data_IF_002520247676
#
_entry.id   IF_002520247676
#
_cell.length_a   1.000
_cell.length_b   1.000
_cell.length_c   1.000
_cell.angle_alpha   90.00
_cell.angle_beta   90.00
_cell.angle_gamma   90.00
#
_symmetry.space_group_name_H-M   'P 1'
#
loop_
_entity.id
_entity.type
_entity.pdbx_description
1 polymer ?
#
# COMPACT_ATOMS: atom_id res chain seq x y z
N UNK A 1 -10.38 -15.15 14.53
CA UNK A 1 -9.30 -15.95 14.98
C UNK A 1 -8.28 -15.73 15.42
N UNK A 2 -7.67 -16.12 15.85
CA UNK A 2 -5.82 -15.84 16.73
C UNK A 2 -4.73 -16.47 15.99
N UNK A 3 -3.70 -15.55 15.25
CA UNK A 3 -2.36 -16.55 14.85
C UNK A 3 -1.40 -16.25 16.03
N UNK A 4 -0.45 -17.05 15.96
CA UNK A 4 0.29 -16.91 16.89
C UNK A 4 2.48 -16.83 15.99
N UNK A 5 2.43 -15.99 16.04
CA UNK A 5 3.96 -15.55 14.66
C UNK A 5 5.19 -15.62 14.98
N UNK A 6 6.26 -16.62 14.60
CA UNK A 6 7.16 -16.74 15.03
C UNK A 6 8.30 -16.05 14.24
N UNK A 7 8.98 -15.08 14.99
CA UNK A 7 10.15 -13.91 13.66
C UNK A 7 10.88 -15.07 12.77
N UNK A 8 10.76 -14.62 11.55
CA UNK A 8 11.18 -15.34 10.51
C UNK A 8 10.31 -16.69 10.15
N UNK A 9 9.27 -16.99 10.84
CA UNK A 9 8.98 -17.98 10.30
C UNK A 9 7.62 -17.71 9.93
N UNK A 10 7.26 -18.13 8.41
CA UNK A 10 5.56 -17.69 7.62
C UNK A 10 4.95 -18.30 8.50
N UNK A 11 3.56 -18.30 8.28
CA UNK A 11 2.28 -19.01 9.04
C UNK A 11 1.87 -19.09 7.62
N UNK A 12 0.90 -20.47 6.97
CA UNK A 12 -0.22 -20.09 6.16
C UNK A 12 -1.64 -21.02 6.95
N UNK A 13 -2.52 -20.26 6.06
CA UNK A 13 -3.64 -20.47 6.61
C UNK A 13 -4.87 -20.24 5.41
N UNK A 14 -5.99 -21.55 5.39
CA UNK A 14 -6.69 -21.72 4.34
C UNK A 14 -7.83 -20.28 4.91
N UNK A 15 -7.68 -19.47 3.67
CA UNK A 15 -9.05 -18.37 3.83
C UNK A 15 -10.24 -19.32 3.25
N UNK A 16 -11.52 -19.93 3.51
CA UNK A 16 -12.52 -20.62 2.77
C UNK A 16 -13.64 -19.19 2.72
N UNK A 17 -14.25 -19.62 1.73
CA UNK A 17 -15.20 -18.16 1.37
C UNK A 17 -16.60 -19.21 0.65
N UNK A 18 -17.61 -18.66 0.81
CA UNK A 18 -18.65 -18.82 -0.10
C UNK A 18 -19.46 -18.31 -0.70
N UNK A 19 -20.42 -18.71 -1.93
CA UNK A 19 -21.04 -17.63 -2.39
C UNK A 19 -21.87 -17.15 -1.81
N UNK A 20 -22.90 -15.90 -1.32
CA UNK A 20 -23.76 -15.88 -0.61
C UNK A 20 -25.18 -16.37 -1.46
N UNK A 21 -26.25 -17.09 -1.47
CA UNK A 21 -27.16 -17.16 -2.05
C UNK A 21 -28.23 -16.26 -2.02
N UNK A 22 -28.41 -15.29 -1.17
CA UNK A 22 -29.80 -14.00 -1.18
C UNK A 22 -28.72 -12.89 -0.57
N UNK A 23 -28.26 -12.00 -1.28
CA UNK A 23 -27.74 -10.55 -0.79
C UNK A 23 -27.91 -10.16 -2.27
N UNK A 24 -29.12 -8.73 -1.90
CA UNK A 24 -29.49 -7.90 -2.96
C UNK A 24 -28.35 -7.38 -3.53
N UNK A 25 -28.24 -7.05 -4.56
CA UNK A 25 -27.38 -5.84 -5.40
C UNK A 25 -27.85 -4.87 -5.39
N UNK A 26 -27.25 -3.70 -4.83
CA UNK A 26 -27.53 -2.23 -4.74
C UNK A 26 -26.81 -1.98 -5.68
N UNK A 27 -27.36 -1.05 -6.80
CA UNK A 27 -27.10 -0.50 -7.88
C UNK A 27 -27.57 0.53 -8.28
N UNK A 28 -26.17 1.64 -8.31
CA UNK A 28 -26.17 2.74 -8.04
C UNK A 28 -25.72 3.27 -9.44
N UNK A 29 -26.83 4.53 -10.38
CA UNK A 29 -25.68 4.36 -12.15
C UNK A 29 -25.69 6.01 -12.17
N UNK A 30 -24.88 6.26 -12.30
CA UNK A 30 -24.36 7.56 -12.47
C UNK A 30 -23.41 7.63 -13.81
N UNK A 31 -24.08 8.67 -14.91
CA UNK A 31 -24.05 9.00 -16.15
C UNK A 31 -23.26 10.82 -16.61
N UNK A 32 -22.53 10.35 -17.01
CA UNK A 32 -22.33 11.98 -17.85
C UNK A 32 -23.50 12.91 -18.37
N UNK A 33 -23.76 13.69 -18.13
CA UNK A 33 -24.59 15.33 -18.51
C UNK A 33 -24.20 15.07 -20.36
N UNK A 34 -23.03 15.21 -21.13
CA UNK A 34 -22.61 14.85 -22.09
C UNK A 34 -23.43 13.64 -22.70
N UNK A 35 -23.34 12.39 -22.33
CA UNK A 35 -23.87 11.45 -22.45
C UNK A 35 -25.62 11.18 -22.47
N UNK A 36 -26.30 12.28 -22.11
CA UNK A 36 -27.46 12.49 -21.24
C UNK A 36 -28.03 13.35 -23.12
N UNK A 37 -27.53 14.53 -23.08
CA UNK A 37 -27.51 15.49 -23.94
C UNK A 37 -27.69 15.51 -25.30
N UNK A 38 -26.72 14.03 -25.51
CA UNK A 38 -26.51 13.87 -27.27
C UNK A 38 -27.24 12.87 -27.90
N UNK A 39 -28.48 12.69 -27.39
CA UNK A 39 -29.17 11.39 -27.26
C UNK A 39 -30.61 11.71 -27.66
N UNK A 40 -31.44 11.15 -28.55
CA UNK A 40 -33.02 11.15 -28.23
C UNK A 40 -33.39 10.62 -26.98
N UNK A 41 -34.33 11.91 -26.26
CA UNK A 41 -34.43 11.44 -25.18
C UNK A 41 -35.05 9.97 -24.28
N UNK A 42 -35.58 9.47 -25.24
CA UNK A 42 -36.27 8.35 -24.95
C UNK A 42 -35.47 7.15 -24.83
N UNK A 43 -34.30 7.29 -25.60
CA UNK A 43 -33.50 6.05 -25.69
C UNK A 43 -32.54 5.79 -24.41
N UNK A 44 -32.01 7.16 -23.58
CA UNK A 44 -31.57 7.17 -22.38
C UNK A 44 -31.91 7.26 -21.26
N UNK A 45 -32.78 7.54 -21.29
CA UNK A 45 -33.48 7.95 -20.29
C UNK A 45 -33.98 6.31 -19.20
N UNK A 46 -34.19 5.50 -20.37
CA UNK A 46 -34.32 3.75 -20.29
C UNK A 46 -33.13 3.10 -19.91
N UNK A 47 -31.28 3.48 -19.83
CA UNK A 47 -30.56 2.89 -19.83
C UNK A 47 -30.42 2.39 -18.80
N UNK A 48 -30.94 3.39 -17.71
CA UNK A 48 -30.60 2.96 -16.22
C UNK A 48 -31.49 1.90 -15.79
N UNK A 49 -32.53 1.66 -16.56
CA UNK A 49 -33.37 0.27 -15.77
C UNK A 49 -33.56 -0.19 -16.70
N UNK A 50 -32.31 -0.47 -17.74
CA UNK A 50 -31.82 -1.85 -18.69
C UNK A 50 -30.60 -2.51 -17.97
N UNK A 51 -29.57 -1.30 -17.12
CA UNK A 51 -28.70 -1.80 -16.32
C UNK A 51 -28.87 -2.78 -15.13
N UNK A 52 -30.36 -2.03 -14.28
CA UNK A 52 -30.77 -2.95 -13.02
C UNK A 52 -31.21 -4.28 -13.88
N UNK A 53 -31.89 -4.35 -14.99
CA UNK A 53 -32.28 -5.47 -15.43
C UNK A 53 -31.45 -6.37 -15.77
N UNK A 54 -30.01 -5.76 -16.43
CA UNK A 54 -29.47 -6.42 -16.74
C UNK A 54 -28.50 -7.77 -15.41
N UNK A 55 -27.96 -6.65 -14.60
CA UNK A 55 -28.11 -7.42 -13.23
C UNK A 55 -28.68 -8.16 -12.93
N UNK A 56 -30.26 -7.82 -12.93
CA UNK A 56 -31.29 -8.90 -12.20
C UNK A 56 -31.28 -10.21 -13.12
N UNK A 57 -30.88 -10.54 -14.16
CA UNK A 57 -30.31 -11.79 -14.90
C UNK A 57 -29.35 -12.67 -14.35
N UNK A 58 -28.75 -12.04 -13.37
CA UNK A 58 -27.71 -12.70 -12.73
C UNK A 58 -28.13 -12.89 -11.05
N UNK A 59 -28.50 -11.69 -10.52
CA UNK A 59 -28.79 -11.72 -8.90
C UNK A 59 -30.50 -10.48 -9.00
N UNK A 60 -31.54 -11.72 -8.75
CA UNK A 60 -33.14 -11.57 -9.42
C UNK A 60 -33.29 -10.77 -7.98
N UNK A 61 -32.35 -10.32 -6.74
CA UNK A 61 -33.15 -9.29 -5.60
C UNK A 61 -32.29 -7.83 -5.86
N UNK A 62 -30.95 -7.76 -7.52
CA UNK A 62 -30.69 -7.20 -7.46
C UNK A 62 -31.86 -5.47 -7.59
N UNK A 63 -31.40 -4.30 -7.40
CA UNK A 63 -32.35 -3.25 -7.14
C UNK A 63 -31.79 -1.97 -7.35
N UNK A 64 -32.23 -0.84 -7.70
CA UNK A 64 -31.74 0.37 -7.80
C UNK A 64 -32.00 0.98 -6.66
N UNK A 65 -30.48 1.92 -6.20
CA UNK A 65 -30.49 2.36 -4.51
C UNK A 65 -30.67 4.51 -5.33
N UNK A 66 -31.00 4.67 -6.67
CA UNK A 66 -30.56 5.95 -7.33
C UNK A 66 -29.68 6.05 -8.43
N UNK A 67 -29.92 7.26 -8.70
CA UNK A 67 -28.97 7.59 -9.75
C UNK A 67 -27.98 9.02 -9.59
N UNK A 68 -27.29 9.48 -10.87
CA UNK A 68 -26.39 10.51 -10.32
C UNK A 68 -26.04 11.23 -11.74
N UNK A 69 -25.91 12.11 -11.84
CA UNK A 69 -25.17 13.11 -13.14
C UNK A 69 -24.41 13.98 -12.86
N UNK A 70 -23.68 13.81 -13.80
CA UNK A 70 -21.85 14.82 -13.98
C UNK A 70 -21.38 15.57 -14.88
N UNK A 71 -21.15 16.86 -14.90
CA UNK A 71 -20.55 17.56 -15.80
C UNK A 71 -19.83 18.62 -15.81
N UNK A 72 -18.97 19.24 -16.25
CA UNK A 72 -17.78 20.00 -15.90
C UNK A 72 -18.22 21.77 -16.20
N UNK A 73 -17.75 22.52 -15.33
CA UNK A 73 -18.18 23.83 -15.32
C UNK A 73 -17.05 24.91 -15.90
N UNK A 74 -15.29 24.17 -17.12
CA UNK A 74 -14.46 25.15 -17.31
C UNK A 74 -15.49 25.87 -18.52
N UNK A 75 -15.51 27.47 -18.01
CA UNK A 75 -16.18 28.84 -19.02
C UNK A 75 -17.07 28.72 -19.98
N UNK A 76 -18.26 28.40 -19.26
CA UNK A 76 -19.40 28.97 -19.62
C UNK A 76 -19.34 30.61 -19.07
N UNK A 77 -18.48 31.49 -19.98
CA UNK A 77 -19.29 32.94 -20.24
C UNK A 77 -20.17 32.52 -21.02
N UNK A 78 -21.38 32.76 -19.67
CA UNK A 78 -22.63 32.87 -20.19
C UNK A 78 -22.61 34.00 -21.52
N UNK A 79 -22.14 34.54 -22.81
CA UNK A 79 -22.72 35.47 -24.11
C UNK A 79 -24.40 35.01 -23.57
N UNK A 80 -25.36 35.88 -23.28
CA UNK A 80 -26.44 35.99 -23.24
C UNK A 80 -27.01 35.75 -24.82
N UNK A 81 -27.37 33.94 -24.74
CA UNK A 81 -27.90 33.74 -26.28
C UNK A 81 -28.53 32.47 -25.72
N UNK A 82 -29.82 33.03 -25.43
CA UNK A 82 -30.52 31.73 -24.82
C UNK A 82 -31.66 31.79 -23.62
N UNK A 83 -30.93 32.12 -22.59
CA UNK A 83 -32.13 32.56 -21.62
C UNK A 83 -32.59 33.81 -21.69
N UNK A 84 -33.81 33.86 -21.73
CA UNK A 84 -34.68 34.85 -21.97
C UNK A 84 -34.87 36.13 -20.75
N UNK A 85 -34.20 37.24 -21.04
CA UNK A 85 -34.82 38.22 -19.83
C UNK A 85 -35.94 37.94 -18.68
N UNK A 86 -35.17 37.10 -17.25
CA UNK A 86 -36.28 37.04 -16.68
C UNK A 86 -36.91 35.53 -15.76
N UNK A 87 -36.02 34.79 -16.47
CA UNK A 87 -35.99 33.20 -16.15
C UNK A 87 -34.62 33.10 -14.97
N UNK A 88 -34.98 33.35 -13.85
CA UNK A 88 -34.27 32.78 -12.60
C UNK A 88 -33.30 31.66 -12.31
N UNK A 89 -33.77 31.00 -13.02
CA UNK A 89 -33.28 29.38 -13.12
C UNK A 89 -32.05 28.55 -13.91
N UNK A 90 -31.69 29.27 -14.84
CA UNK A 90 -30.48 28.86 -15.44
C UNK A 90 -28.85 28.72 -14.84
N UNK A 91 -29.07 28.83 -13.59
CA UNK A 91 -27.84 29.54 -12.61
C UNK A 91 -27.51 28.31 -12.31
N UNK A 92 -27.98 27.07 -12.51
CA UNK A 92 -27.09 25.88 -11.05
C UNK A 92 -26.89 24.78 -12.26
N UNK A 93 -25.29 25.27 -13.12
CA UNK A 93 -24.47 23.99 -13.22
C UNK A 93 -23.43 23.52 -12.22
N UNK A 94 -23.77 22.03 -12.12
CA UNK A 94 -23.74 21.00 -11.17
C UNK A 94 -21.88 20.19 -11.75
N UNK A 95 -21.14 20.30 -10.88
CA UNK A 95 -20.27 18.96 -10.96
C UNK A 95 -20.57 17.28 -10.42
N UNK A 96 -21.66 17.39 -9.71
CA UNK A 96 -22.01 15.77 -9.52
C UNK A 96 -23.70 16.62 -8.89
N UNK A 97 -24.53 15.49 -9.32
CA UNK A 97 -26.16 16.08 -8.54
C UNK A 97 -26.52 14.23 -8.46
N UNK A 98 -26.96 13.83 -7.14
CA UNK A 98 -27.38 12.64 -6.85
C UNK A 98 -29.27 12.44 -6.98
N UNK A 99 -29.58 11.93 -7.63
CA UNK A 99 -31.09 11.47 -7.15
C UNK A 99 -31.54 10.05 -6.54
N UNK A 100 -32.50 10.06 -5.66
CA UNK A 100 -32.88 9.15 -5.49
C UNK A 100 -33.80 7.86 -6.42
N UNK A 101 -34.19 8.99 -7.26
CA UNK A 101 -34.75 7.72 -8.49
C UNK A 101 -34.04 7.51 -9.43
N UNK A 102 -34.12 6.50 -10.44
CA UNK A 102 -33.04 6.02 -11.36
C UNK A 102 -33.07 7.07 -12.72
N UNK A 103 -34.59 7.50 -12.53
CA UNK A 103 -34.50 8.34 -13.93
C UNK A 103 -33.84 10.00 -13.38
N UNK A 104 -33.13 10.24 -14.42
CA UNK A 104 -32.28 11.99 -14.36
C UNK A 104 -33.91 12.66 -14.55
N UNK A 105 -33.75 13.64 -13.63
CA UNK A 105 -35.03 14.76 -14.53
C UNK A 105 -34.90 14.79 -16.36
N UNK A 106 -36.41 15.12 -16.79
CA UNK A 106 -36.66 15.01 -17.93
C UNK A 106 -36.19 16.26 -18.49
N UNK A 107 -35.67 17.33 -17.86
CA UNK A 107 -35.29 18.64 -18.65
C UNK A 107 -33.54 18.77 -18.40
N UNK A 108 -32.98 18.58 -19.55
CA UNK A 108 -31.80 18.57 -19.67
C UNK A 108 -31.87 20.02 -19.91
N UNK A 109 -30.74 20.93 -19.06
CA UNK A 109 -30.40 22.42 -19.62
C UNK A 109 -30.46 22.17 -21.31
N UNK A 110 -31.29 23.22 -21.81
CA UNK A 110 -30.50 23.64 -23.19
C UNK A 110 -29.63 24.15 -23.55
N UNK A 111 -28.47 23.47 -24.17
CA UNK A 111 -27.12 24.63 -23.56
C UNK A 111 -26.33 24.17 -24.87
N UNK A 112 -25.85 25.39 -25.52
CA UNK A 112 -25.29 25.04 -26.75
C UNK A 112 -23.58 24.32 -27.02
N UNK A 113 -23.36 23.91 -28.42
CA UNK A 113 -22.55 22.85 -28.53
C UNK A 113 -21.01 22.91 -27.83
N UNK A 114 -20.69 23.66 -26.76
CA UNK A 114 -18.96 23.72 -25.96
C UNK A 114 -19.21 23.12 -24.72
N UNK A 115 -19.81 22.55 -23.89
CA UNK A 115 -19.85 21.96 -22.76
C UNK A 115 -18.76 21.04 -22.83
N UNK A 116 -17.30 21.84 -22.36
CA UNK A 116 -16.28 21.08 -22.28
C UNK A 116 -16.16 19.65 -21.51
N UNK A 117 -15.79 18.85 -22.30
CA UNK A 117 -16.24 17.25 -21.75
C UNK A 117 -16.16 17.02 -20.07
N UNK A 118 -16.49 16.01 -19.73
CA UNK A 118 -16.85 15.27 -18.63
C UNK A 118 -15.63 14.91 -17.78
N UNK A 119 -15.29 15.91 -17.48
CA UNK A 119 -13.55 15.81 -16.94
C UNK A 119 -13.91 15.80 -15.49
N UNK A 120 -14.90 16.13 -14.49
CA UNK A 120 -15.27 16.05 -13.26
C UNK A 120 -15.68 14.63 -13.33
N UNK A 121 -15.85 13.72 -13.95
CA UNK A 121 -16.09 12.16 -13.67
C UNK A 121 -15.71 11.63 -12.67
N UNK A 122 -13.86 11.24 -12.33
CA UNK A 122 -13.94 10.90 -11.25
C UNK A 122 -14.44 11.63 -9.78
N UNK A 123 -14.63 13.16 -9.59
CA UNK A 123 -14.87 13.55 -8.55
C UNK A 123 -16.00 12.99 -8.08
N UNK A 124 -17.30 12.76 -9.31
CA UNK A 124 -18.73 12.69 -9.22
C UNK A 124 -18.73 11.36 -8.76
N UNK A 125 -17.71 9.96 -9.10
CA UNK A 125 -17.30 8.80 -8.69
C UNK A 125 -17.03 8.92 -7.36
N UNK A 126 -15.94 9.67 -7.07
CA UNK A 126 -15.79 9.61 -5.39
C UNK A 126 -17.05 10.21 -4.53
N UNK A 127 -17.64 11.23 -5.02
CA UNK A 127 -18.52 12.01 -4.04
C UNK A 127 -19.73 10.85 -4.10
N UNK A 128 -20.18 9.98 -5.13
CA UNK A 128 -20.71 8.70 -4.67
C UNK A 128 -20.41 7.79 -3.73
N UNK A 129 -18.79 7.59 -3.62
CA UNK A 129 -18.17 6.36 -2.94
C UNK A 129 -18.30 7.07 -1.53
N UNK A 130 -18.09 7.96 -1.17
CA UNK A 130 -17.92 8.44 0.24
C UNK A 130 -18.70 9.04 0.53
N UNK A 131 -20.29 9.67 0.00
CA UNK A 131 -21.44 10.06 0.62
C UNK A 131 -22.25 8.79 0.75
N UNK A 132 -21.90 7.70 1.41
CA UNK A 132 -22.85 6.29 1.74
C UNK A 132 -24.39 7.05 2.23
N UNK A 133 -24.32 7.43 3.20
CA UNK A 133 -25.20 8.17 3.84
C UNK A 133 -26.25 8.77 3.33
N UNK A 134 -26.02 9.22 2.66
CA UNK A 134 -26.95 10.40 1.65
C UNK A 134 -27.07 9.88 0.13
N UNK A 135 -26.37 8.44 -0.43
CA UNK A 135 -26.57 7.94 -1.63
C UNK A 135 -27.63 6.67 -1.34
N UNK A 136 -27.70 6.46 0.44
CA UNK A 136 -28.55 5.55 0.30
C UNK A 136 -27.72 3.72 0.29
N UNK A 137 -26.59 3.82 0.73
CA UNK A 137 -25.79 2.44 0.38
C UNK A 137 -25.93 1.34 1.92
N UNK A 138 -26.76 0.31 1.72
CA UNK A 138 -27.23 -0.67 2.48
C UNK A 138 -26.47 -1.62 2.86
N UNK A 139 -26.51 -2.25 3.49
CA UNK A 139 -25.66 -3.96 3.64
C UNK A 139 -25.76 -4.92 2.41
N UNK A 140 -25.95 -4.60 1.09
CA UNK A 140 -26.31 -5.23 0.07
C UNK A 140 -24.93 -5.22 -0.60
N UNK A 141 -24.82 -6.05 -1.66
CA UNK A 141 -23.61 -5.76 -2.64
C UNK A 141 -23.63 -4.63 -3.50
N UNK A 142 -22.97 -3.78 -2.84
CA UNK A 142 -22.69 -2.40 -3.68
C UNK A 142 -22.27 -2.59 -5.21
N UNK A 143 -22.69 -1.99 -6.27
CA UNK A 143 -22.22 -2.25 -7.41
C UNK A 143 -22.59 -0.56 -8.31
N UNK A 144 -21.45 0.60 -8.15
CA UNK A 144 -21.85 1.74 -9.05
C UNK A 144 -21.44 1.07 -10.88
N UNK A 145 -22.30 1.42 -11.56
CA UNK A 145 -22.45 1.63 -13.00
C UNK A 145 -22.03 2.98 -13.59
N UNK A 146 -20.97 3.27 -13.77
CA UNK A 146 -20.20 4.41 -14.68
C UNK A 146 -20.66 4.57 -15.92
N UNK A 147 -21.25 5.74 -16.64
CA UNK A 147 -21.33 5.77 -17.84
C UNK A 147 -20.72 7.27 -18.25
N UNK A 148 -19.80 7.49 -19.32
CA UNK A 148 -19.43 8.17 -19.73
C UNK A 148 -18.75 8.33 -21.09
N UNK A 149 -18.92 9.29 -22.39
CA UNK A 149 -18.61 9.35 -23.76
C UNK A 149 -17.81 10.42 -23.46
N UNK A 150 -16.48 10.35 -22.98
CA UNK A 150 -15.63 11.13 -22.72
C UNK A 150 -14.31 10.40 -21.77
N UNK A 151 -13.04 11.15 -22.15
CA UNK A 151 -11.91 11.13 -20.75
C UNK A 151 -12.25 11.32 -19.56
N UNK A 152 -11.75 11.16 -18.98
CA UNK A 152 -11.50 12.18 -17.40
C UNK A 152 -10.47 12.70 -17.07
N UNK A 153 -9.84 13.58 -15.98
CA UNK A 153 -8.91 14.19 -15.06
C UNK A 153 -8.65 13.45 -13.96
N UNK A 154 -7.52 13.59 -13.79
CA UNK A 154 -6.70 13.22 -12.43
C UNK A 154 -6.54 14.55 -11.62
N UNK A 155 -5.52 14.03 -10.55
CA UNK A 155 -5.11 15.15 -9.53
C UNK A 155 -3.58 15.80 -10.11
N UNK A 156 -3.66 16.80 -9.66
CA UNK A 156 -2.81 18.20 -10.34
C UNK A 156 -3.37 18.26 -12.16
N UNK A 157 -4.33 18.13 -12.37
CA UNK A 157 -5.05 18.60 -14.03
C UNK A 157 -6.07 19.41 -13.49
N UNK A 158 -6.02 20.20 -12.46
CA UNK A 158 -7.00 21.80 -12.29
C UNK A 158 -6.30 22.90 -12.45
N UNK A 159 -6.98 23.84 -12.74
CA UNK A 159 -6.92 25.63 -12.70
C UNK A 159 -5.92 25.85 -11.33
N UNK A 160 -5.17 26.33 -11.04
CA UNK A 160 -4.57 26.60 -9.82
C UNK A 160 -4.83 27.06 -8.85
N UNK A 161 -6.23 27.70 -8.34
CA UNK A 161 -7.40 27.90 -7.46
C UNK A 161 -8.31 26.91 -6.68
N UNK A 162 -7.83 25.39 -7.27
CA UNK A 162 -8.62 24.18 -6.80
C UNK A 162 -7.86 24.06 -5.32
N UNK A 163 -8.97 23.62 -4.44
CA UNK A 163 -8.51 23.43 -2.80
C UNK A 163 -8.37 21.66 -2.90
N UNK A 164 -6.81 20.99 -2.33
CA UNK A 164 -6.85 20.47 -2.56
C UNK A 164 -7.00 19.11 -0.77
N UNK A 165 -7.21 19.87 0.22
CA UNK A 165 -7.71 19.65 1.38
C UNK A 165 -8.62 18.85 2.10
N UNK A 166 -9.26 18.24 0.90
CA UNK A 166 -11.19 18.27 1.73
C UNK A 166 -11.26 17.04 0.57
N UNK A 167 -10.60 16.39 -0.54
CA UNK A 167 -11.09 15.36 -1.22
C UNK A 167 -11.66 14.25 -1.05
N UNK A 168 -10.98 13.52 0.34
CA UNK A 168 -11.45 12.21 0.26
C UNK A 168 -12.91 12.16 1.14
N UNK A 169 -13.70 13.34 1.64
CA UNK A 169 -14.89 13.63 2.25
C UNK A 169 -15.97 13.47 1.18
N UNK A 170 -16.72 13.20 2.01
CA UNK A 170 -18.46 13.58 1.50
C UNK A 170 -18.48 15.29 1.54
N UNK A 171 -18.78 15.81 0.51
CA UNK A 171 -19.26 17.40 -0.17
C UNK A 171 -20.77 17.41 -0.13
N UNK A 172 -21.59 16.64 -0.58
CA UNK A 172 -22.72 16.85 -0.57
C UNK A 172 -23.37 17.22 0.55
N UNK A 173 -24.58 18.11 0.57
CA UNK A 173 -25.40 18.83 1.16
C UNK A 173 -26.90 18.40 1.55
N UNK A 174 -27.66 17.80 2.53
CA UNK A 174 -28.80 17.45 2.54
C UNK A 174 -29.95 17.99 1.77
N UNK A 175 -29.67 19.14 1.95
CA UNK A 175 -30.32 20.74 1.03
C UNK A 175 -30.22 20.60 -0.28
N UNK A 176 -28.67 20.69 -0.40
CA UNK A 176 -28.17 20.71 -2.10
C UNK A 176 -27.99 19.10 -2.64
N UNK A 177 -28.60 18.47 -3.70
CA UNK A 177 -28.53 17.20 -3.89
C UNK A 177 -27.27 17.30 -5.04
N UNK A 178 -26.66 18.46 -4.91
CA UNK A 178 -25.44 18.93 -6.54
C UNK A 178 -24.23 19.19 -5.28
N UNK A 179 -23.16 18.97 -6.21
CA UNK A 179 -21.22 19.33 -5.65
C UNK A 179 -21.32 20.27 -6.78
N UNK A 180 -21.21 21.73 -6.41
CA UNK A 180 -20.50 22.67 -7.39
C UNK A 180 -19.21 23.16 -7.17
N UNK A 181 -18.30 23.06 -5.44
CA UNK A 181 -17.77 23.37 -5.21
C UNK A 181 -16.12 22.90 -6.10
N UNK A 182 -14.99 23.86 -6.53
CA UNK A 182 -14.11 24.08 -7.50
C UNK A 182 -13.14 23.08 -6.46
N UNK A 183 -13.13 21.63 -6.30
CA UNK A 183 -12.20 20.45 -5.58
C UNK A 183 -11.42 20.48 -6.78
N UNK A 184 -10.02 19.75 -6.53
CA UNK A 184 -9.28 19.19 -7.61
C UNK A 184 -9.71 17.77 -7.59
N UNK A 185 -9.27 17.11 -8.84
CA UNK A 185 -9.93 15.53 -9.04
C UNK A 185 -9.57 14.50 -8.49
N UNK A 186 -9.26 13.89 -8.01
CA UNK A 186 -9.11 12.60 -7.19
C UNK A 186 -7.62 12.30 -7.96
N UNK A 187 -6.60 11.74 -7.17
CA UNK A 187 -5.47 10.43 -7.33
C UNK A 187 -6.13 9.23 -7.88
N UNK A 188 -5.94 8.61 -8.55
CA UNK A 188 -6.17 7.39 -8.97
C UNK A 188 -5.99 6.08 -7.32
N UNK A 189 -4.53 6.34 -6.52
CA UNK A 189 -4.73 6.19 -5.60
C UNK A 189 -5.81 6.22 -4.34
N UNK A 190 -6.26 7.54 -4.16
CA UNK A 190 -7.39 8.00 -3.48
C UNK A 190 -8.18 7.67 -3.57
N UNK A 191 -9.14 7.34 -4.71
CA UNK A 191 -10.54 6.68 -5.43
C UNK A 191 -9.98 5.04 -5.27
N UNK A 192 -8.87 4.59 -5.47
CA UNK A 192 -9.05 2.83 -4.85
C UNK A 192 -9.03 2.61 -3.79
N UNK A 193 -8.40 3.71 -3.10
CA UNK A 193 -8.72 3.27 -1.46
C UNK A 193 -10.04 3.67 -0.54
N UNK A 194 -10.65 4.59 -1.24
CA UNK A 194 -11.80 4.61 -1.27
C UNK A 194 -12.91 3.80 -1.61
N UNK A 195 -12.52 3.19 -2.76
CA UNK A 195 -13.45 2.40 -3.19
C UNK A 195 -13.44 0.65 -2.65
N UNK A 196 -11.71 0.45 -2.24
CA UNK A 196 -11.65 -0.63 -1.25
C UNK A 196 -12.10 -0.54 -0.16
N UNK A 197 -12.17 0.50 1.11
CA UNK A 197 -13.01 1.07 2.29
C UNK A 197 -14.60 0.98 2.31
N UNK A 198 -15.48 1.74 0.88
CA UNK A 198 -16.75 1.47 1.18
C UNK A 198 -17.40 -0.22 0.29
N UNK A 199 -16.04 -0.76 -0.16
CA UNK A 199 -16.54 -1.92 -0.18
C UNK A 199 -17.53 -1.91 -2.12
N UNK A 200 -17.31 -1.03 -2.81
CA UNK A 200 -18.10 -0.41 -3.86
C UNK A 200 -17.48 -1.32 -5.08
N UNK A 201 -18.46 -1.75 -6.15
CA UNK A 201 -17.44 -2.34 -7.35
C UNK A 201 -18.12 -1.16 -8.68
N UNK A 202 -16.93 -1.22 -9.59
CA UNK A 202 -17.36 -0.60 -10.57
C UNK A 202 -17.67 -0.97 -11.79
N UNK A 203 -18.47 -1.18 -12.51
CA UNK A 203 -18.44 -1.27 -13.79
C UNK A 203 -18.92 -0.17 -14.86
N UNK A 204 -17.58 0.39 -15.49
CA UNK A 204 -17.05 1.67 -16.33
C UNK A 204 -17.82 1.17 -18.18
N UNK A 205 -19.18 1.89 -18.10
CA UNK A 205 -19.84 1.87 -19.55
C UNK A 205 -19.26 2.81 -20.06
N UNK A 206 -18.61 2.20 -20.93
CA UNK A 206 -17.92 4.32 -21.49
C UNK A 206 -17.87 3.70 -23.62
N UNK A 207 -17.77 4.58 -24.22
CA UNK A 207 -17.91 4.53 -25.58
C UNK A 207 -16.06 3.89 -26.07
N UNK A 208 -16.59 3.42 -27.23
CA UNK A 208 -15.41 2.71 -27.79
C UNK A 208 -14.06 3.89 -27.84
N UNK A 209 -14.42 4.89 -28.09
CA UNK A 209 -13.55 6.03 -28.24
C UNK A 209 -12.50 6.14 -27.07
N UNK A 210 -13.02 5.78 -25.88
CA UNK A 210 -12.21 6.15 -24.83
C UNK A 210 -11.79 4.68 -24.08
N UNK A 211 -12.81 3.44 -24.50
CA UNK A 211 -12.28 2.34 -24.03
C UNK A 211 -11.14 1.88 -23.01
N UNK A 212 -10.10 2.22 -24.01
CA UNK A 212 -8.63 1.67 -23.55
C UNK A 212 -8.11 2.24 -22.19
N UNK A 213 -8.56 3.73 -22.34
CA UNK A 213 -8.15 4.50 -21.51
C UNK A 213 -9.10 4.56 -20.17
N UNK A 214 -9.92 3.65 -19.89
CA UNK A 214 -10.65 3.51 -18.57
C UNK A 214 -10.09 2.09 -18.72
N UNK A 215 -9.79 0.72 -19.40
CA UNK A 215 -9.09 -0.58 -18.86
C UNK A 215 -7.74 0.11 -18.44
N UNK A 216 -6.93 1.10 -18.26
CA UNK A 216 -6.02 1.04 -18.15
C UNK A 216 -6.09 1.96 -16.60
N UNK A 217 -7.21 2.32 -16.17
CA UNK A 217 -8.00 3.25 -14.58
C UNK A 217 -8.46 1.28 -14.19
N UNK A 218 -9.18 0.63 -15.22
CA UNK A 218 -9.64 -0.53 -14.56
C UNK A 218 -8.66 -1.48 -13.97
N UNK A 219 -7.38 -1.54 -14.41
CA UNK A 219 -6.35 -2.38 -13.99
C UNK A 219 -6.16 -2.02 -12.66
N UNK A 220 -6.23 -0.35 -12.39
CA UNK A 220 -5.42 -0.24 -11.08
C UNK A 220 -6.27 0.21 -9.63
N UNK A 221 -7.96 0.09 -10.05
CA UNK A 221 -8.55 0.15 -9.27
C UNK A 221 -9.44 -1.33 -9.05
N UNK A 222 -9.47 -1.29 -7.34
CA UNK A 222 -9.62 -2.66 -6.81
C UNK A 222 -11.36 -3.08 -7.61
N UNK A 223 -11.40 -4.44 -7.74
CA UNK A 223 -13.00 -5.21 -8.02
C UNK A 223 -13.60 -4.55 -9.32
N UNK A 224 -12.62 -3.76 -10.24
CA UNK A 224 -13.82 -2.91 -11.63
C UNK A 224 -13.63 -3.76 -12.31
N UNK A 225 -14.46 -3.44 -13.82
CA UNK A 225 -14.22 -3.78 -14.99
C UNK A 225 -14.89 -2.21 -15.90
N UNK A 226 -14.34 -2.88 -17.43
CA UNK A 226 -14.91 -1.73 -18.58
C UNK A 226 -15.71 -2.77 -19.44
N UNK A 227 -16.82 -2.16 -20.27
CA UNK A 227 -17.50 -2.84 -21.11
C UNK A 227 -17.87 -1.51 -22.08
N UNK A 228 -17.69 -1.82 -23.06
CA UNK A 228 -18.22 -0.64 -24.52
C UNK A 228 -19.20 -0.83 -24.98
N UNK A 229 -19.88 0.44 -24.66
CA UNK A 229 -21.46 1.00 -25.34
C UNK A 229 -21.41 1.08 -26.66
N UNK A 230 -22.69 0.54 -27.21
CA UNK A 230 -22.74 0.53 -28.71
C UNK A 230 -23.60 1.69 -28.91
N UNK A 231 -23.29 2.65 -30.02
CA UNK A 231 -23.99 2.97 -30.56
C UNK A 231 -25.78 3.00 -30.78
N UNK A 232 -26.02 1.57 -31.06
CA UNK A 232 -27.55 1.37 -31.33
C UNK A 232 -28.19 0.58 -30.07
N UNK A 233 -27.47 0.82 -28.94
CA UNK A 233 -27.71 0.03 -27.25
C UNK A 233 -28.60 -1.28 -27.68
N UNK A 234 -28.54 -1.92 -28.47
CA UNK A 234 -29.74 -3.36 -29.16
C UNK A 234 -28.97 -4.10 -28.05
N UNK A 235 -28.07 -4.44 -27.84
CA UNK A 235 -27.23 -5.33 -26.89
C UNK A 235 -26.49 -4.98 -25.53
N UNK A 236 -27.03 -3.52 -25.20
CA UNK A 236 -26.30 -3.26 -23.92
C UNK A 236 -26.72 -3.94 -22.73
N UNK A 237 -28.32 -4.86 -22.45
CA UNK A 237 -28.19 -5.18 -21.58
C UNK A 237 -27.92 -6.88 -21.04
N UNK A 238 -27.42 -7.73 -22.49
CA UNK A 238 -26.25 -8.63 -22.39
C UNK A 238 -24.54 -7.87 -22.24
N UNK A 239 -24.12 -7.16 -23.15
CA UNK A 239 -22.63 -6.56 -22.14
C UNK A 239 -22.92 -6.20 -20.35
N UNK A 240 -23.86 -5.31 -20.09
CA UNK A 240 -23.63 -5.23 -18.68
C UNK A 240 -23.80 -6.32 -18.35
N UNK A 241 -25.00 -7.65 -18.39
CA UNK A 241 -25.09 -8.68 -17.17
C UNK A 241 -23.64 -9.64 -17.66
N UNK A 242 -23.14 -9.39 -18.61
CA UNK A 242 -22.01 -9.94 -18.70
C UNK A 242 -20.55 -9.82 -18.03
N UNK A 243 -20.70 -8.17 -17.94
CA UNK A 243 -19.88 -7.69 -17.30
C UNK A 243 -19.70 -8.11 -15.73
N UNK A 244 -21.41 -7.86 -15.34
CA UNK A 244 -21.43 -7.87 -13.50
C UNK A 244 -20.98 -9.51 -13.49
N UNK A 245 -21.53 -10.52 -14.21
CA UNK A 245 -20.78 -12.04 -14.21
C UNK A 245 -19.74 -12.03 -13.92
N UNK A 246 -18.63 -11.26 -14.92
CA UNK A 246 -17.04 -11.37 -14.88
C UNK A 246 -16.78 -10.58 -13.33
N UNK A 247 -17.42 -9.80 -12.87
CA UNK A 247 -17.16 -9.13 -11.64
C UNK A 247 -17.66 -10.17 -10.21
N UNK A 248 -18.67 -11.05 -10.96
CA UNK A 248 -18.95 -12.16 -9.71
C UNK A 248 -18.24 -13.00 -9.56
N UNK A 249 -17.78 -13.48 -10.86
CA UNK A 249 -16.43 -14.32 -10.95
C UNK A 249 -15.32 -14.14 -10.75
N UNK A 250 -15.33 -12.91 -10.45
CA UNK A 250 -13.85 -12.77 -9.68
C UNK A 250 -13.75 -11.98 -7.94
N UNK A 251 -12.88 -12.87 -7.66
CA UNK A 251 -12.26 -12.61 -6.47
C UNK A 251 -11.66 -11.64 -5.89
N UNK A 252 -11.59 -10.70 -5.26
CA UNK A 252 -9.94 -10.09 -4.44
C UNK A 252 -10.22 -9.45 -2.89
N UNK A 253 -9.00 -10.13 -2.58
CA UNK A 253 -9.33 -10.14 -0.90
C UNK A 253 -8.42 -8.88 -0.58
N UNK A 254 -8.90 -7.98 -0.16
CA UNK A 254 -8.25 -6.84 0.52
C UNK A 254 -7.65 -7.12 1.85
N UNK A 255 -6.56 -6.18 2.55
CA UNK A 255 -6.23 -6.29 3.68
C UNK A 255 -5.81 -5.00 4.41
N UNK A 256 -6.21 -5.05 6.09
CA UNK A 256 -5.53 -3.41 6.73
C UNK A 256 -3.93 -3.88 6.50
N UNK A 257 -3.49 -2.46 6.41
CA UNK A 257 -2.27 -2.39 6.37
C UNK A 257 -1.92 -2.39 8.05
N UNK A 258 -0.29 -3.68 8.52
CA UNK A 258 0.01 -3.80 9.56
C UNK A 258 1.75 -3.49 9.73
N UNK A 259 2.08 -2.46 10.39
CA UNK A 259 3.69 -2.95 10.33
C UNK A 259 4.02 -3.73 10.63
N UNK A 260 4.90 -3.66 10.25
CA UNK A 260 6.33 -5.26 10.49
C UNK A 260 5.97 -6.44 9.88
N UNK A 261 4.57 -6.78 9.28
CA UNK A 261 3.87 -7.83 8.25
C UNK A 261 3.89 -7.59 7.28
N UNK A 262 4.32 -9.23 6.67
CA UNK A 262 4.43 -9.37 5.63
C UNK A 262 2.83 -10.29 5.13
N UNK A 263 2.57 -9.77 4.01
CA UNK A 263 1.06 -10.98 3.58
C UNK A 263 1.26 -11.45 2.02
N UNK A 264 1.30 -12.66 1.99
CA UNK A 264 0.84 -12.80 1.09
C UNK A 264 -0.01 -13.76 0.40
N UNK A 265 -0.35 -14.16 -1.36
CA UNK A 265 -1.57 -14.92 -1.87
C UNK A 265 -1.47 -16.07 -2.23
N UNK A 266 -1.74 -17.04 -2.15
CA UNK A 266 -1.42 -17.96 -2.94
C UNK A 266 -3.27 -18.70 -3.42
N UNK A 267 -3.07 -18.46 -4.55
CA UNK A 267 -4.72 -18.96 -5.05
C UNK A 267 -4.57 -20.70 -5.45
N UNK A 268 -5.79 -21.33 -5.51
CA UNK A 268 -6.10 -22.92 -5.74
C UNK A 268 -6.84 -22.54 -6.95
N UNK A 269 -7.32 -21.37 -7.89
CA UNK A 269 -8.30 -20.99 -8.39
C UNK A 269 -8.45 -21.52 -9.45
N UNK A 270 -7.44 -22.08 -10.21
CA UNK A 270 -7.00 -22.61 -11.24
C UNK A 270 -5.59 -23.34 -11.50
N UNK A 271 -5.27 -23.92 -12.03
CA UNK A 271 -3.78 -25.01 -12.57
C UNK A 271 -2.94 -24.13 -13.25
N UNK A 272 -2.08 -23.27 -12.09
CA UNK A 272 -0.96 -22.42 -13.41
C UNK A 272 -1.25 -21.12 -12.55
N UNK A 273 -1.36 -20.37 -11.58
CA UNK A 273 -1.37 -19.21 -12.14
C UNK A 273 -0.90 -18.93 -9.87
N UNK A 274 0.55 -18.00 -10.73
CA UNK A 274 1.02 -17.62 -10.15
C UNK A 274 0.28 -16.16 -8.90
N UNK A 275 1.29 -16.26 -7.61
CA UNK A 275 1.17 -15.32 -6.52
C UNK A 275 0.71 -13.73 -6.73
N UNK A 276 -0.42 -13.40 -6.55
CA UNK A 276 -0.69 -11.73 -6.77
C UNK A 276 -0.57 -11.27 -5.09
N UNK A 277 -0.31 -10.02 -4.86
CA UNK A 277 -0.56 -9.14 -4.46
C UNK A 277 -1.75 -8.62 -3.68
N UNK A 278 -2.93 -8.92 -4.80
CA UNK A 278 -4.07 -9.01 -3.79
C UNK A 278 -5.34 -9.80 -3.95
N UNK A 279 -4.55 -11.21 -3.60
CA UNK A 279 -5.28 -12.40 -3.47
C UNK A 279 -6.53 -12.86 -4.53
N UNK A 280 -6.00 -11.86 -5.77
CA UNK A 280 -7.17 -12.26 -7.21
C UNK A 280 -7.23 -13.42 -7.59
N UNK A 281 -8.36 -13.49 -7.89
CA UNK A 281 -8.45 -15.02 -8.55
C UNK A 281 -10.02 -15.24 -9.73
N UNK A 282 -10.19 -15.78 -10.60
CA UNK A 282 -11.44 -16.17 -11.33
C UNK A 282 -12.11 -17.79 -10.98
N UNK A 283 -13.14 -17.29 -10.29
CA UNK A 283 -13.83 -18.64 -9.68
C UNK A 283 -14.68 -19.20 -11.34
N UNK A 284 -15.06 -20.22 -11.58
CA UNK A 284 -16.43 -20.86 -12.32
C UNK A 284 -17.69 -20.74 -11.36
N UNK A 285 -18.38 -19.85 -12.40
CA UNK A 285 -19.80 -20.41 -11.76
C UNK A 285 -20.62 -20.99 -10.88
N UNK A 286 -20.35 -22.40 -11.54
CA UNK A 286 -20.89 -23.10 -11.05
C UNK A 286 -20.48 -23.30 -9.58
N UNK A 287 -19.03 -22.95 -9.17
CA UNK A 287 -18.63 -23.47 -8.09
C UNK A 287 -19.27 -22.57 -6.76
N UNK A 288 -19.63 -23.25 -5.38
CA UNK A 288 -20.13 -22.43 -4.62
C UNK A 288 -19.00 -21.77 -3.34
N UNK A 289 -18.18 -23.18 -3.07
CA UNK A 289 -17.07 -23.15 -2.18
C UNK A 289 -15.16 -22.88 -2.65
N UNK A 290 -14.64 -22.04 -2.10
CA UNK A 290 -13.21 -22.17 -2.96
C UNK A 290 -12.55 -21.89 -1.85
N UNK A 291 -10.95 -21.59 -1.64
CA UNK A 291 -9.94 -21.51 -0.47
C UNK A 291 -8.98 -20.94 -1.38
N UNK A 292 -8.54 -19.99 -0.57
CA UNK A 292 -7.01 -19.13 -0.60
C UNK A 292 -6.14 -19.26 0.33
N UNK A 293 -5.03 -19.74 0.29
CA UNK A 293 -3.94 -19.60 1.10
C UNK A 293 -3.42 -18.61 1.37
N UNK A 294 -3.47 -18.47 2.79
CA UNK A 294 -3.12 -16.57 2.71
C UNK A 294 -1.71 -16.95 4.07
N UNK A 295 -0.45 -16.50 3.67
CA UNK A 295 0.71 -16.65 4.17
C UNK A 295 1.38 -15.51 4.89
N UNK A 296 1.65 -15.26 6.25
CA UNK A 296 1.96 -14.02 6.95
C UNK A 296 2.83 -14.22 7.74
N UNK A 297 3.39 -13.51 7.47
CA UNK A 297 5.51 -13.90 8.12
C UNK A 297 5.90 -11.90 8.70
N UNK A 298 6.23 -12.39 9.63
CA UNK A 298 7.03 -11.07 10.45
C UNK A 298 8.52 -11.22 10.62
N UNK A 299 9.30 -10.70 10.58
CA UNK A 299 10.49 -10.41 10.95
C UNK A 299 11.91 -10.38 12.18
N UNK A 300 10.15 -9.76 12.80
CA UNK A 300 10.04 -8.96 14.35
C UNK A 300 9.17 -9.16 15.29
N UNK A 301 9.21 -9.61 16.77
CA UNK A 301 8.32 -9.15 17.52
C UNK A 301 7.47 -8.25 17.03
N UNK A 302 5.95 -8.65 17.14
CA UNK A 302 4.71 -7.44 16.68
C UNK A 302 4.11 -7.25 18.34
N UNK A 303 4.22 -6.46 18.47
CA UNK A 303 2.53 -6.11 19.29
C UNK A 303 1.21 -6.87 19.53
N UNK A 304 0.48 -7.04 20.24
CA UNK A 304 -0.87 -7.89 19.80
C UNK A 304 -1.68 -6.84 19.19
N UNK A 305 -2.04 -7.43 17.83
CA UNK A 305 -2.96 -6.31 17.13
C UNK A 305 -3.90 -6.83 15.97
N UNK A 306 -4.85 -6.19 15.45
CA UNK A 306 -5.52 -7.17 14.39
C UNK A 306 -5.53 -6.76 12.88
N UNK A 307 -5.16 -7.75 12.19
CA UNK A 307 -4.95 -8.04 10.72
C UNK A 307 -6.90 -8.44 10.68
N UNK A 308 -7.12 -7.43 9.55
CA UNK A 308 -8.48 -7.80 8.80
C UNK A 308 -8.24 -7.80 7.39
N UNK A 309 -9.20 -9.13 6.95
CA UNK A 309 -9.13 -9.58 5.75
C UNK A 309 -10.65 -8.93 5.13
N UNK A 310 -10.56 -8.63 4.37
CA UNK A 310 -12.31 -8.38 3.81
C UNK A 310 -12.25 -8.98 2.26
N UNK A 311 -13.30 -9.03 1.81
CA UNK A 311 -13.31 -9.53 0.63
C UNK A 311 -14.39 -8.76 -0.27
N UNK A 312 -13.75 -8.00 -1.60
CA UNK A 312 -14.13 -7.34 -1.70
C UNK A 312 -15.38 -7.26 -2.66
N UNK A 313 -16.26 -6.67 -2.32
CA UNK A 313 -17.54 -6.65 -3.40
C UNK A 313 -18.64 -7.86 -2.22
N UNK A 314 -18.23 -7.70 -0.82
CA UNK A 314 -18.79 -8.62 0.01
C UNK A 314 -18.46 -8.31 1.48
N UNK A 315 -19.89 -7.93 2.31
CA UNK A 315 -19.49 -6.89 3.66
C UNK A 315 -18.58 -7.82 4.52
N UNK A 316 -18.49 -9.20 3.94
CA UNK A 316 -18.07 -10.34 5.45
C UNK A 316 -16.56 -9.89 5.02
N UNK A 317 -16.13 -10.05 6.53
CA UNK A 317 -14.92 -9.07 7.09
C UNK A 317 -13.98 -10.67 7.94
N UNK A 318 -12.84 -10.71 7.40
CA UNK A 318 -12.71 -11.63 8.69
C UNK A 318 -11.11 -11.23 9.45
N UNK A 319 -11.37 -11.28 10.76
CA UNK A 319 -10.33 -10.44 12.14
C UNK A 319 -9.66 -11.33 12.78
N UNK A 320 -8.49 -11.22 12.53
CA UNK A 320 -7.63 -12.31 12.49
C UNK A 320 -6.67 -11.79 14.25
N UNK A 321 -6.61 -12.07 15.12
CA UNK A 321 -5.82 -11.37 16.10
C UNK A 321 -4.59 -12.05 15.90
N UNK A 322 -3.25 -11.05 16.10
CA UNK A 322 -1.92 -11.12 15.73
C UNK A 322 -1.30 -11.15 17.01
N UNK A 323 -0.26 -12.61 17.41
CA UNK A 323 0.03 -12.21 19.12
C UNK A 323 1.52 -12.72 18.24
N UNK A 324 2.63 -12.72 19.00
CA UNK A 324 4.37 -13.20 18.87
C UNK A 324 4.75 -14.10 19.93
N UNK A 325 5.24 -14.83 18.90
CA UNK A 325 5.43 -16.15 19.88
C UNK A 325 7.13 -16.05 20.29
N UNK A 326 7.89 -15.05 20.93
CA UNK A 326 9.11 -14.36 21.12
C UNK A 326 9.68 -14.94 22.66
N UNK A 327 8.99 -15.21 23.14
CA UNK A 327 9.16 -15.55 24.72
C UNK A 327 9.39 -17.34 24.76
N UNK A 328 10.62 -18.01 24.85
CA UNK A 328 10.46 -18.95 25.09
C UNK A 328 10.11 -19.65 26.33
N UNK A 329 9.32 -21.04 26.70
CA UNK A 329 8.73 -21.31 27.46
C UNK A 329 9.79 -22.44 28.25
N UNK A 330 10.80 -22.49 28.66
CA UNK A 330 11.78 -23.25 29.15
C UNK A 330 11.61 -24.08 30.66
N UNK A 331 10.38 -23.50 30.93
CA UNK A 331 9.97 -24.23 32.35
C UNK A 331 11.29 -24.35 33.23
N UNK A 332 12.29 -23.23 33.24
CA UNK A 332 13.23 -23.33 34.40
C UNK A 332 12.61 -23.05 35.72
N UNK A 333 13.32 -23.94 36.66
CA UNK A 333 13.51 -23.88 37.68
C UNK A 333 14.18 -22.92 38.95
N UNK A 334 13.99 -22.22 39.01
CA UNK A 334 14.69 -21.17 39.41
C UNK A 334 15.42 -21.35 40.90
N UNK A 335 16.61 -21.88 40.98
CA UNK A 335 17.87 -22.53 42.29
C UNK A 335 18.96 -21.55 41.47
N UNK A 336 19.67 -20.36 42.31
CA UNK A 336 20.41 -19.98 42.38
C UNK A 336 22.04 -20.62 42.65
N UNK A 337 21.75 -21.46 42.69
CA UNK A 337 23.36 -22.78 42.78
C UNK A 337 23.67 -23.17 41.70
N UNK A 338 22.42 -23.14 40.22
CA UNK A 338 22.97 -23.22 39.25
C UNK A 338 23.83 -22.13 38.43
N UNK A 339 23.65 -20.96 39.22
CA UNK A 339 24.43 -19.59 38.57
C UNK A 339 25.59 -19.42 39.17
N UNK A 340 25.85 -20.50 40.26
CA UNK A 340 27.07 -20.04 41.59
C UNK A 340 26.63 -18.74 42.60
N UNK A 341 25.32 -18.22 42.49
CA UNK A 341 24.30 -16.74 43.05
C UNK A 341 24.47 -15.85 42.30
N UNK A 342 24.99 -16.25 41.18
CA UNK A 342 25.44 -14.88 39.86
C UNK A 342 24.79 -15.01 39.02
N UNK A 343 23.47 -14.57 38.87
CA UNK A 343 22.36 -14.30 37.78
C UNK A 343 21.38 -15.12 37.58
N UNK A 344 20.68 -15.06 37.46
CA UNK A 344 19.08 -16.15 36.68
C UNK A 344 19.35 -17.06 35.93
N UNK A 345 18.88 -18.87 35.81
CA UNK A 345 18.86 -19.71 34.65
C UNK A 345 17.66 -19.07 34.25
N UNK A 346 18.43 -18.83 32.78
CA UNK A 346 16.98 -18.59 31.06
C UNK A 346 17.47 -19.84 30.82
N UNK A 347 16.65 -20.73 30.16
CA UNK A 347 16.42 -21.98 29.28
C UNK A 347 17.80 -22.71 29.57
N UNK A 348 18.24 -23.08 30.78
CA UNK A 348 19.65 -23.79 30.82
C UNK A 348 20.81 -22.84 30.93
N UNK A 349 20.63 -21.51 30.59
CA UNK A 349 22.00 -20.77 30.42
C UNK A 349 22.14 -19.65 31.65
N UNK A 350 22.74 -19.05 32.00
CA UNK A 350 23.35 -18.62 33.16
C UNK A 350 23.24 -16.73 32.78
N UNK A 351 22.51 -15.94 33.08
CA UNK A 351 22.01 -14.52 32.99
C UNK A 351 22.28 -13.67 34.34
N UNK A 352 23.57 -13.08 34.40
CA UNK A 352 23.63 -12.04 35.05
C UNK A 352 22.82 -10.30 34.97
N UNK A 353 22.76 -10.09 33.44
CA UNK A 353 22.92 -9.04 32.66
C UNK A 353 22.20 -9.52 31.24
N UNK A 354 21.69 -8.90 30.49
CA UNK A 354 21.22 -9.34 29.13
C UNK A 354 22.25 -9.12 28.51
N UNK A 355 23.85 -8.73 28.59
CA UNK A 355 24.72 -8.86 27.57
C UNK A 355 26.40 -9.51 28.29
N UNK A 356 25.67 -10.20 29.95
CA UNK A 356 26.63 -11.09 30.23
C UNK A 356 26.08 -11.74 29.95
N UNK A 357 27.06 -13.34 29.86
CA UNK A 357 26.90 -14.72 29.34
C UNK A 357 28.09 -15.59 29.83
N UNK A 358 27.45 -16.39 31.08
CA UNK A 358 28.30 -17.36 31.71
C UNK A 358 28.04 -18.50 30.97
N UNK A 359 29.02 -20.01 30.76
CA UNK A 359 28.99 -20.39 29.98
C UNK A 359 29.62 -21.54 30.15
N UNK A 360 29.25 -23.54 29.49
CA UNK A 360 30.27 -24.21 29.96
C UNK A 360 29.65 -25.24 30.66
N UNK A 361 29.87 -26.37 30.78
CA UNK A 361 29.42 -27.63 31.29
C UNK A 361 28.99 -27.19 33.29
N UNK A 362 29.84 -26.64 33.52
CA UNK A 362 30.35 -26.09 34.75
C UNK A 362 30.57 -24.76 35.39
N UNK A 363 29.79 -24.08 34.32
CA UNK A 363 29.52 -22.61 34.30
C UNK A 363 30.58 -21.98 34.01
N UNK A 364 32.04 -22.45 33.81
CA UNK A 364 33.80 -22.07 34.37
C UNK A 364 33.89 -21.15 32.83
N UNK A 365 32.98 -20.85 31.78
CA UNK A 365 33.22 -19.83 30.92
C UNK A 365 32.54 -18.26 31.32
N UNK A 366 33.08 -17.21 30.72
CA UNK A 366 31.82 -16.44 30.84
C UNK A 366 32.98 -15.53 29.17
N UNK A 367 31.58 -14.10 28.69
CA UNK A 367 31.83 -13.52 28.36
C UNK A 367 32.81 -12.15 28.15
N UNK A 368 32.59 -12.07 29.61
CA UNK A 368 33.00 -10.54 30.18
C UNK A 368 34.53 -10.60 30.72
N UNK A 369 34.99 -11.32 31.26
CA UNK A 369 36.86 -11.86 31.99
C UNK A 369 37.93 -12.08 31.07
N UNK A 370 37.65 -11.00 29.51
CA UNK A 370 38.27 -11.32 28.73
C UNK A 370 39.81 -10.22 29.01
N UNK A 371 40.89 -10.50 28.56
CA UNK A 371 42.08 -8.91 28.07
C UNK A 371 40.95 -7.24 28.09
N UNK A 372 41.48 -6.83 28.95
CA UNK A 372 41.12 -5.26 28.42
C UNK A 372 41.98 -4.28 28.14
N UNK A 373 42.02 -3.43 26.49
CA UNK A 373 42.77 -2.67 26.38
C UNK A 373 41.74 -0.94 25.89
N UNK A 374 42.38 -0.48 26.73
CA UNK A 374 41.92 1.02 26.64
C UNK A 374 40.56 1.29 27.88
N UNK A 375 40.22 0.34 28.37
CA UNK A 375 39.12 0.64 29.38
C UNK A 375 38.36 -0.31 28.81
N UNK A 376 38.49 -1.04 27.73
CA UNK A 376 37.41 -2.07 26.58
C UNK A 376 37.76 -3.34 26.69
N UNK A 377 37.00 -4.41 27.01
CA UNK A 377 36.70 -6.18 26.50
C UNK A 377 37.36 -6.11 25.18
N UNK A 378 38.55 -6.52 24.94
CA UNK A 378 39.06 -7.14 23.62
C UNK A 378 38.90 -5.93 22.64
N UNK A 379 39.59 -4.75 23.58
CA UNK A 379 39.84 -3.31 22.93
C UNK A 379 38.76 -3.08 21.98
N UNK A 380 37.27 -3.10 22.15
CA UNK A 380 36.49 -3.57 21.53
C UNK A 380 36.63 -3.87 19.48
N UNK A 381 37.36 -4.23 19.42
CA UNK A 381 37.64 -4.92 17.99
C UNK A 381 37.86 -6.57 18.04
N UNK A 382 37.35 -7.24 19.28
CA UNK A 382 36.85 -8.90 19.15
C UNK A 382 36.15 -9.15 20.04
N UNK A 383 35.44 -10.19 19.83
CA UNK A 383 34.72 -11.25 20.93
C UNK A 383 35.78 -11.93 21.61
N UNK A 384 34.94 -11.98 23.31
CA UNK A 384 35.43 -12.36 24.26
C UNK A 384 34.40 -13.31 24.29
N UNK A 385 35.26 -14.61 24.31
CA UNK A 385 35.13 -16.02 24.53
C UNK A 385 35.89 -16.49 25.46
N UNK A 386 35.12 -16.98 26.84
CA UNK A 386 35.83 -17.94 27.71
C UNK A 386 37.58 -17.51 28.56
N UNK A 387 37.71 -16.43 28.63
CA UNK A 387 38.49 -15.57 28.65
C UNK A 387 39.78 -15.29 27.66
N UNK A 388 39.59 -15.26 26.68
CA UNK A 388 40.37 -15.37 25.39
C UNK A 388 39.48 -14.40 24.24
N UNK A 389 40.34 -13.53 23.69
CA UNK A 389 40.07 -12.55 23.11
C UNK A 389 39.76 -13.08 21.16
N UNK A 390 39.06 -13.46 20.94
CA UNK A 390 38.87 -13.89 19.33
C UNK A 390 39.02 -12.27 18.45
N UNK A 391 39.99 -11.81 17.67
CA UNK A 391 40.01 -10.52 17.06
C UNK A 391 39.30 -10.63 15.73
N UNK A 392 38.65 -9.22 15.65
CA UNK A 392 37.71 -8.77 14.60
C UNK A 392 38.64 -8.57 13.38
N UNK A 393 38.47 -9.60 11.99
CA UNK A 393 39.47 -8.78 10.47
C UNK A 393 39.99 -7.50 10.68
N UNK A 394 41.48 -7.63 10.39
CA UNK A 394 42.32 -6.80 10.66
C UNK A 394 42.51 -6.09 12.36
N UNK A 395 42.53 -6.83 13.23
CA UNK A 395 43.13 -6.99 14.54
C UNK A 395 43.87 -7.98 14.83
N UNK A 396 45.20 -7.87 15.85
CA UNK A 396 45.74 -8.97 16.66
C UNK A 396 46.49 -8.42 17.74
N UNK A 397 46.76 -9.54 18.63
CA UNK A 397 47.14 -9.27 20.21
C UNK A 397 45.86 -10.03 21.20
N UNK A 398 46.44 -10.43 21.88
CA UNK A 398 45.91 -10.73 23.03
C UNK A 398 44.62 -10.13 24.07
N UNK A 399 44.63 -8.71 23.31
CA UNK A 399 43.40 -7.93 23.47
C UNK A 399 42.90 -7.30 22.29
N UNK A 400 43.60 -7.68 21.49
CA UNK A 400 42.89 -7.20 20.17
C UNK A 400 43.33 -5.83 19.95
N UNK A 401 44.57 -5.41 20.56
CA UNK A 401 44.72 -4.26 20.90
C UNK A 401 45.15 -3.93 19.34
N UNK A 402 46.16 -4.34 18.60
CA UNK A 402 47.05 -3.78 17.44
C UNK A 402 46.24 -3.89 16.37
N UNK A 403 46.08 -3.31 15.56
CA UNK A 403 45.64 -3.02 13.77
C UNK A 403 46.77 -3.56 12.96
N UNK A 404 46.20 -3.98 12.12
CA UNK A 404 47.47 -4.55 10.65
C UNK A 404 47.01 -3.82 10.04
N UNK A 405 46.38 -2.90 9.86
CA UNK A 405 46.31 -1.55 8.56
C UNK A 405 47.90 -0.58 8.79
N UNK A 406 48.12 -0.11 7.79
CA UNK A 406 49.15 0.37 7.79
C UNK A 406 48.71 1.95 6.67
N UNK A 407 47.37 2.43 6.63
CA UNK A 407 47.40 3.74 6.11
C UNK A 407 48.52 4.77 7.11
N UNK A 408 47.59 4.82 8.14
CA UNK A 408 48.27 5.87 9.37
C UNK A 408 49.87 5.67 9.12
N UNK A 409 50.52 4.83 9.01
CA UNK A 409 51.89 4.24 8.35
C UNK A 409 52.32 5.24 6.84
N UNK A 410 51.21 5.50 6.45
CA UNK A 410 51.45 5.70 4.79
C UNK A 410 52.08 7.41 5.42
N UNK A 411 53.01 8.16 4.27
CA UNK A 411 53.36 9.64 4.14
C UNK A 411 52.59 9.99 3.63
N UNK A 412 52.64 11.05 3.50
CA UNK A 412 52.20 11.66 1.97
C UNK A 412 52.83 11.57 0.81
N UNK A 413 53.72 11.21 0.82
CA UNK A 413 54.93 10.51 -0.41
C UNK A 413 54.35 9.53 -0.58
N UNK A 414 53.48 9.02 0.05
CA UNK A 414 52.97 7.60 -0.39
C UNK A 414 54.05 6.35 0.27
N UNK A 415 55.21 6.66 0.68
CA UNK A 415 56.06 5.43 1.28
C UNK A 415 55.55 5.41 2.88
N UNK A 416 55.69 3.89 3.32
CA UNK A 416 55.17 3.42 4.92
C UNK A 416 56.69 4.20 5.29
N UNK A 417 56.50 4.95 7.02
CA UNK A 417 57.35 5.17 7.36
C UNK A 417 58.15 5.99 6.91
N UNK A 418 58.42 6.56 5.64
CA UNK A 418 59.06 7.30 5.36
C UNK A 418 60.36 6.42 4.72
N UNK A 419 60.21 5.06 4.65
CA UNK A 419 60.91 3.61 4.42
C UNK A 419 62.63 3.94 5.43
N UNK A 420 62.24 4.41 6.96
CA UNK A 420 63.11 4.73 7.49
C UNK A 420 62.75 4.59 9.23
N UNK A 421 62.40 2.82 8.78
CA UNK A 421 61.21 2.60 9.78
C UNK A 421 60.29 1.70 9.85
N UNK A 422 59.46 0.55 10.81
CA UNK A 422 58.56 -0.23 10.62
C UNK A 422 57.03 0.00 11.42
N UNK A 423 56.42 -0.82 10.46
CA UNK A 423 54.89 0.17 10.90
C UNK A 423 54.45 -0.98 12.10
N UNK A 424 53.78 -0.86 13.11
CA UNK A 424 53.63 -1.75 14.19
C UNK A 424 52.46 -1.58 14.47
N UNK A 425 51.29 -1.65 14.73
CA UNK A 425 49.94 -1.84 15.05
C UNK A 425 49.24 -0.23 14.62
N UNK A 426 49.54 0.15 13.14
CA UNK A 426 49.20 1.06 11.91
C UNK A 426 50.12 2.52 12.86
N UNK A 427 51.17 2.16 13.62
CA UNK A 427 51.91 3.48 13.87
C UNK A 427 53.73 2.83 13.48
N UNK A 428 54.30 4.31 13.18
CA UNK A 428 55.44 3.84 12.71
C UNK A 428 56.42 3.81 13.95
N UNK A 429 57.74 2.87 13.99
CA UNK A 429 58.60 2.86 14.70
C UNK A 429 59.93 3.33 13.81
N UNK A 430 60.09 4.40 14.62
CA UNK A 430 61.29 4.95 13.94
C UNK A 430 62.86 4.02 13.80
N UNK A 431 63.78 4.15 12.94
CA UNK A 431 64.81 3.66 13.40
C UNK A 431 65.62 4.70 13.75
N UNK A 432 66.60 4.97 14.66
CA UNK A 432 67.48 6.23 15.19
C UNK A 432 68.38 6.54 13.52
N UNK A 433 68.55 7.56 13.52
CA UNK A 433 68.49 8.83 14.23
C UNK A 433 66.66 9.55 13.60
N UNK A 434 66.44 8.94 13.29
CA UNK A 434 64.54 9.14 12.74
C UNK A 434 63.66 9.35 13.35
N UNK A 435 62.64 10.43 13.63
CA UNK A 435 61.50 10.89 13.74
C UNK A 435 60.56 11.08 13.10
N UNK A 436 59.38 11.53 14.24
CA UNK A 436 58.43 11.96 13.57
C UNK A 436 56.93 10.83 13.34
N UNK A 437 55.85 11.47 13.11
CA UNK A 437 54.40 10.57 12.84
C UNK A 437 54.84 9.39 11.72
N UNK A 438 56.02 9.37 10.67
CA UNK A 438 56.00 8.77 9.72
C UNK A 438 57.69 8.93 9.39
N UNK A 439 58.72 8.95 10.47
CA UNK A 439 60.00 8.88 10.20
C UNK A 439 60.65 9.78 8.97
N UNK A 440 60.70 10.76 9.26
CA UNK A 440 60.62 12.01 8.27
C UNK A 440 61.57 12.85 8.44
N UNK A 441 61.65 13.13 9.81
CA UNK A 441 62.79 13.84 10.20
C UNK A 441 64.43 13.58 10.71
N UNK A 442 64.71 13.94 10.32
CA UNK A 442 66.14 13.25 11.09
C UNK A 442 66.97 14.92 11.62
N UNK A 443 66.73 15.36 12.08
CA UNK A 443 68.00 16.77 12.61
C UNK A 443 69.06 16.73 12.67
N UNK A 444 70.06 15.72 12.59
CA UNK A 444 71.49 15.30 12.11
C UNK A 444 71.92 14.65 10.73
N UNK A 445 71.24 14.45 9.95
CA UNK A 445 71.42 14.31 8.54
C UNK A 445 71.19 15.35 7.85
N UNK A 446 71.05 16.60 7.82
CA UNK A 446 71.44 17.56 7.20
C UNK A 446 73.16 18.42 7.16
N UNK A 447 73.93 17.25 6.32
CA UNK A 447 75.50 17.54 6.19
C UNK A 447 76.23 16.69 5.24
N UNK A 448 75.20 16.22 4.03
CA UNK A 448 76.24 15.37 3.21
C UNK A 448 76.01 15.64 1.62
N UNK A 449 75.71 17.08 1.20
CA UNK A 449 75.63 17.87 0.06
C UNK A 449 77.25 17.92 0.23
N UNK A 450 78.48 17.66 -0.11
CA UNK A 450 79.34 18.37 -0.49
C UNK A 450 80.42 17.29 -0.14
N UNK A 451 80.65 16.16 -1.30
CA UNK A 451 81.30 15.63 -2.06
C UNK A 451 81.32 15.08 -3.41
N UNK A 452 81.32 15.03 -4.24
CA UNK A 452 81.78 14.34 -5.23
C UNK A 452 81.53 15.27 -6.57
N UNK A 453 82.30 15.60 -6.99
CA UNK A 453 82.99 16.54 -8.26
C UNK A 453 84.04 14.95 -8.89
#
# INVERSE_FOLDING_TARGET
MSLELRPGKPLTFELKVKRPTTRPVEVYYLTSFSFVAKGSTLRRTHLGAQVVSAVQDVSPEAHSIGSGLFGDHQNLTLEKSGCGEGELDCKKVFSFSHFPSLEPPAEAPKTGDSLAASDAGLQALLQAVVCGDLIGWGQGTRLLVYVADHGFRTAGQTPRDSKSDDMGRCNLREDQRHFSRQLDYPSVAELAYRLTENNIQVIFLVTEEVAEKYKELSDLLPKSTVTVLPSDLRNIKGNIRDAYRMLASTLVVSHTHVEGLNISYASGCSEGQKSSVRGACSIPEKSRKFFLNVTVSSDSCLEPQSLHLQLLGNQDRLSVELKSACRCDCRDTPDPSFCSYSGNVSCGVCRSNPTERISGQFCECDNFSCPYYRGRICGGNGECACGECYCHEGFIGPACECSTAVDQCRSPRGSLCSNRGNCQCNKCICEDPYHGPFCETCPYCENDCLLLM
#
